data_IF_893216455307
#
_entry.id   IF_893216455307
#
_cell.length_a   1.000
_cell.length_b   1.000
_cell.length_c   1.000
_cell.angle_alpha   90.00
_cell.angle_beta   90.00
_cell.angle_gamma   90.00
#
_symmetry.space_group_name_H-M   'P 1'
#
loop_
_entity.id
_entity.type
_entity.pdbx_description
1 polymer ?
#
# COMPACT_ATOMS: atom_id res chain seq x y z
N UNK A 1 -10.12 2.30 1.97
CA UNK A 1 -10.26 1.04 0.89
C UNK A 1 -11.07 0.86 0.07
N UNK A 2 -12.16 0.30 0.72
CA UNK A 2 -13.47 -0.06 0.01
C UNK A 2 -13.73 1.17 -1.34
N UNK A 3 -14.15 2.22 -0.54
CA UNK A 3 -14.40 3.53 -1.13
C UNK A 3 -13.79 3.70 -2.29
N UNK A 4 -12.55 3.45 -2.55
CA UNK A 4 -11.67 3.75 -3.38
C UNK A 4 -12.35 2.65 -4.43
N UNK A 5 -12.19 1.31 -4.19
CA UNK A 5 -12.47 0.25 -4.52
C UNK A 5 -13.77 0.46 -5.72
N UNK A 6 -14.58 0.85 -5.06
CA UNK A 6 -15.63 1.82 -5.52
C UNK A 6 -15.25 2.82 -6.71
N UNK A 7 -15.00 3.63 -6.67
CA UNK A 7 -14.59 4.84 -7.29
C UNK A 7 -13.81 4.17 -8.65
N UNK A 8 -13.19 3.57 -8.23
CA UNK A 8 -12.90 2.88 -9.61
C UNK A 8 -13.55 1.57 -10.38
N UNK A 9 -14.17 1.11 -10.06
CA UNK A 9 -15.48 -0.06 -10.33
C UNK A 9 -14.89 -1.39 -10.49
N UNK A 10 -14.21 -1.31 -9.40
CA UNK A 10 -13.45 -2.50 -9.24
C UNK A 10 -13.11 -3.32 -7.42
N UNK A 11 -13.21 -4.64 -8.22
CA UNK A 11 -14.01 -5.58 -7.09
C UNK A 11 -12.49 -6.41 -6.73
N UNK A 12 -12.24 -6.75 -5.28
CA UNK A 12 -10.78 -6.82 -4.59
C UNK A 12 -11.12 -8.65 -5.00
N UNK A 13 -10.20 -9.39 -5.97
CA UNK A 13 -9.65 -10.45 -6.10
C UNK A 13 -8.66 -10.93 -5.70
N UNK A 14 -8.93 -12.58 -5.08
CA UNK A 14 -7.71 -12.97 -3.93
C UNK A 14 -6.57 -13.38 -5.34
N UNK A 15 -5.68 -12.63 -4.73
CA UNK A 15 -4.25 -13.29 -5.69
C UNK A 15 -3.15 -14.13 -5.23
N UNK A 16 -2.66 -15.16 -4.97
CA UNK A 16 -1.79 -15.42 -3.87
C UNK A 16 -0.42 -15.26 -4.42
N UNK A 17 -0.20 -14.88 -5.66
CA UNK A 17 1.63 -14.46 -5.92
C UNK A 17 1.44 -13.08 -5.28
N UNK A 18 0.42 -12.01 -5.26
CA UNK A 18 0.56 -11.00 -4.51
C UNK A 18 0.73 -10.92 -2.82
N UNK A 19 -0.31 -11.87 -2.48
CA UNK A 19 -0.55 -11.98 -0.95
C UNK A 19 -1.38 -11.30 -0.65
N UNK A 20 -2.23 -11.42 -0.74
CA UNK A 20 -3.54 -10.58 -0.72
C UNK A 20 -4.55 -10.35 -1.76
N UNK A 21 -5.65 -8.96 -1.63
CA UNK A 21 -6.77 -9.04 -2.25
C UNK A 21 -6.36 -7.70 -2.93
N UNK A 22 -6.62 -8.06 -4.30
CA UNK A 22 -5.98 -6.99 -5.37
C UNK A 22 -7.21 -6.27 -6.13
N UNK A 23 -7.17 -5.00 -6.49
CA UNK A 23 -8.50 -4.38 -7.17
C UNK A 23 -7.75 -3.71 -7.92
N UNK A 24 -7.89 -3.64 -9.83
CA UNK A 24 -7.48 -2.86 -10.52
C UNK A 24 -8.57 -2.12 -11.52
N UNK A 25 -8.19 -0.75 -11.65
CA UNK A 25 -8.76 0.23 -11.93
C UNK A 25 -8.29 1.54 -12.83
N UNK A 26 -9.57 2.18 -12.82
CA UNK A 26 -8.82 3.68 -13.13
C UNK A 26 -9.52 4.46 -12.81
N UNK A 27 -8.90 5.93 -12.24
CA UNK A 27 -9.36 7.07 -11.60
C UNK A 27 -8.85 7.71 -12.51
N UNK A 28 -9.45 8.74 -13.33
CA UNK A 28 -9.73 8.53 -14.67
C UNK A 28 -8.94 8.32 -15.35
N UNK A 29 -8.13 9.08 -15.98
CA UNK A 29 -7.00 8.55 -16.85
C UNK A 29 -6.10 8.06 -16.32
N UNK A 30 -5.70 7.52 -15.20
CA UNK A 30 -4.72 6.89 -14.53
C UNK A 30 -5.05 5.21 -13.75
N UNK A 31 -4.41 4.59 -14.31
CA UNK A 31 -3.96 2.97 -14.32
C UNK A 31 -4.12 3.10 -12.58
N UNK A 32 -4.86 2.36 -11.28
CA UNK A 32 -4.63 2.42 -10.69
C UNK A 32 -4.75 1.40 -9.69
N UNK A 33 -3.61 0.12 -9.10
CA UNK A 33 -4.12 -1.14 -8.86
C UNK A 33 -4.13 -0.64 -7.20
N UNK A 34 -5.02 -1.28 -6.29
CA UNK A 34 -5.13 -1.42 -4.89
C UNK A 34 -4.86 -2.51 -4.31
N UNK A 35 -4.19 -2.59 -3.21
CA UNK A 35 -3.52 -3.76 -2.67
C UNK A 35 -4.02 -3.96 -1.19
N UNK A 36 -4.53 -5.25 -1.28
CA UNK A 36 -4.97 -5.33 0.32
C UNK A 36 -3.94 -6.44 0.98
N UNK A 37 -2.74 -6.57 1.86
CA UNK A 37 -1.72 -7.49 1.82
C UNK A 37 -3.02 -8.26 3.52
N UNK A 38 -3.22 -9.77 2.60
CA UNK A 38 -3.58 -10.60 3.82
C UNK A 38 -2.45 -11.05 4.60
N UNK A 39 -1.31 -10.83 4.53
CA UNK A 39 -0.33 -11.37 5.50
C UNK A 39 -0.59 -10.66 6.62
N UNK A 40 0.41 -11.44 8.00
CA UNK A 40 0.80 -10.73 8.97
C UNK A 40 1.23 -9.32 9.15
N UNK A 41 1.30 -8.08 9.40
CA UNK A 41 1.26 -7.32 10.06
C UNK A 41 2.48 -7.04 9.68
N UNK A 42 3.72 -7.53 10.41
CA UNK A 42 5.24 -7.25 10.17
C UNK A 42 5.26 -8.32 9.04
N UNK A 43 4.87 -8.64 7.82
CA UNK A 43 5.30 -9.46 6.83
C UNK A 43 4.65 -8.51 5.78
N UNK A 44 3.87 -7.56 6.00
CA UNK A 44 3.10 -6.30 4.86
C UNK A 44 4.33 -5.79 3.87
N UNK A 45 5.75 -6.02 3.91
CA UNK A 45 6.59 -5.79 3.03
C UNK A 45 6.47 -6.67 1.88
N UNK A 46 6.64 -8.04 2.05
CA UNK A 46 6.36 -8.86 1.08
C UNK A 46 5.36 -8.77 0.07
N UNK A 47 4.08 -8.46 0.45
CA UNK A 47 3.30 -8.46 -0.44
C UNK A 47 3.50 -7.18 -0.79
N UNK A 48 4.08 -6.06 -0.90
CA UNK A 48 4.38 -4.53 -1.21
C UNK A 48 5.42 -4.66 -2.48
N UNK A 49 6.08 -5.82 -2.49
CA UNK A 49 7.55 -5.72 -2.93
C UNK A 49 7.06 -6.81 -4.13
N UNK A 50 6.13 -8.17 -3.90
CA UNK A 50 5.56 -8.56 -5.13
C UNK A 50 4.93 -8.49 -6.15
N UNK A 51 4.29 -6.98 -5.68
CA UNK A 51 2.98 -6.02 -6.39
C UNK A 51 3.93 -5.01 -7.23
N UNK A 52 5.26 -4.70 -6.61
CA UNK A 52 5.73 -3.68 -7.01
C UNK A 52 6.75 -4.24 -8.33
N UNK A 53 6.72 -5.36 -7.99
CA UNK A 53 7.80 -6.60 -9.29
C UNK A 53 7.02 -6.57 -10.52
N UNK A 54 5.79 -7.15 -9.70
CA UNK A 54 4.77 -7.66 -10.76
C UNK A 54 4.21 -6.44 -12.04
N UNK A 55 4.27 -5.12 -11.13
CA UNK A 55 3.32 -4.18 -11.52
C UNK A 55 4.56 -2.76 -12.63
N UNK A 56 5.69 -3.67 -11.77
CA UNK A 56 6.72 -3.12 -12.59
C UNK A 56 7.27 -1.08 -12.19
N UNK A 57 6.80 -1.04 -10.97
CA UNK A 57 6.46 0.27 -10.43
C UNK A 57 7.61 0.83 -9.70
N UNK A 58 7.94 2.09 -9.38
CA UNK A 58 9.08 2.97 -8.58
C UNK A 58 8.31 3.15 -6.94
N UNK A 59 9.22 3.04 -6.60
CA UNK A 59 8.74 3.34 -4.87
C UNK A 59 8.04 4.90 -4.97
N UNK A 60 8.02 5.78 -5.73
CA UNK A 60 7.12 6.92 -5.72
C UNK A 60 6.00 6.95 -6.78
N UNK A 61 5.65 5.51 -7.27
CA UNK A 61 4.41 5.70 -7.56
C UNK A 61 3.63 4.25 -6.78
N UNK A 62 4.23 3.88 -5.22
CA UNK A 62 3.82 3.29 -4.52
C UNK A 62 3.41 4.65 -3.50
N UNK A 63 2.06 4.54 -3.26
CA UNK A 63 1.08 4.88 -1.64
C UNK A 63 0.98 3.91 -0.71
N UNK A 64 0.81 3.88 0.62
CA UNK A 64 0.91 3.54 1.78
C UNK A 64 -0.24 4.06 2.64
N UNK A 65 -1.23 3.24 2.59
CA UNK A 65 -2.17 3.77 3.78
C UNK A 65 -1.80 2.77 4.83
N UNK A 66 -1.71 3.52 5.70
CA UNK A 66 -1.79 2.82 7.73
C UNK A 66 -2.15 4.09 8.80
N UNK A 67 -2.79 3.24 9.12
CA UNK A 67 -2.68 4.01 10.68
C UNK A 67 -1.72 4.50 11.55
N UNK A 68 -2.05 5.91 11.95
CA UNK A 68 -0.80 6.68 12.68
C UNK A 68 -1.04 7.15 14.18
N UNK A 69 -0.79 6.61 15.06
CA UNK A 69 -1.42 7.24 16.60
C UNK A 69 -0.90 8.78 17.18
N UNK A 70 0.19 9.23 16.28
CA UNK A 70 0.39 10.50 16.61
C UNK A 70 -1.16 11.22 15.03
N UNK A 71 -1.79 10.96 14.20
CA UNK A 71 -2.73 11.50 13.86
C UNK A 71 -3.83 11.67 14.61
N UNK A 72 -4.31 12.92 15.08
CA UNK A 72 -5.30 13.04 15.51
C UNK A 72 -6.60 12.49 15.15
N UNK A 73 -8.06 11.72 15.85
CA UNK A 73 -9.29 11.72 14.95
C UNK A 73 -10.03 12.37 14.16
N UNK A 74 -10.14 11.95 12.73
CA UNK A 74 -10.40 12.79 11.64
C UNK A 74 -9.47 13.42 10.53
N UNK A 75 -8.27 13.39 11.08
CA UNK A 75 -7.23 13.84 10.32
C UNK A 75 -6.99 13.07 9.35
N UNK A 76 -6.49 13.74 8.47
CA UNK A 76 -5.21 12.90 7.36
C UNK A 76 -4.09 13.42 7.42
N UNK A 77 -2.92 12.54 7.47
CA UNK A 77 -1.50 13.69 7.00
C UNK A 77 -0.97 12.57 6.05
N UNK A 78 -0.35 13.61 5.02
CA UNK A 78 0.78 12.61 3.56
C UNK A 78 1.84 13.17 4.38
N UNK A 79 2.91 12.13 4.35
CA UNK A 79 4.53 12.74 4.45
C UNK A 79 4.94 11.40 3.42
N UNK A 80 5.39 11.67 2.81
CA UNK A 80 6.04 11.67 1.33
C UNK A 80 7.42 10.87 1.89
N UNK A 81 8.44 11.03 3.01
CA UNK A 81 9.17 10.49 3.79
C UNK A 81 8.49 10.50 5.43
N UNK A 82 8.70 9.39 5.99
CA UNK A 82 8.02 8.99 7.26
C UNK A 82 9.21 8.21 7.92
N UNK A 83 9.83 8.18 8.82
CA UNK A 83 9.97 6.78 9.86
C UNK A 83 9.49 5.88 10.06
N UNK A 84 9.56 4.76 10.33
CA UNK A 84 8.89 3.74 10.74
C UNK A 84 7.91 3.99 11.77
N UNK A 85 8.13 4.67 12.86
CA UNK A 85 7.18 5.45 14.07
C UNK A 85 6.88 4.12 14.90
N UNK A 86 7.95 3.38 15.16
CA UNK A 86 7.25 1.88 15.67
C UNK A 86 6.59 1.09 15.05
N UNK A 87 5.87 1.54 13.58
CA UNK A 87 4.68 0.36 13.08
C UNK A 87 5.24 -0.43 12.32
N UNK A 88 5.01 -1.82 12.95
CA UNK A 88 5.74 -3.14 11.97
C UNK A 88 5.50 -3.31 11.11
N UNK A 89 4.70 -2.89 10.25
CA UNK A 89 4.17 -2.50 8.74
C UNK A 89 4.74 -2.22 8.00
N UNK A 90 5.23 -0.59 8.17
CA UNK A 90 5.92 0.99 7.68
C UNK A 90 7.29 -0.38 7.70
N UNK A 91 7.83 -0.45 8.64
CA UNK A 91 9.17 -1.27 8.99
C UNK A 91 9.44 -2.55 8.22
N UNK A 92 8.49 -3.00 7.57
CA UNK A 92 8.50 -4.28 7.15
C UNK A 92 8.59 -3.87 5.56
N UNK A 93 7.78 -2.78 4.81
CA UNK A 93 7.96 -2.35 3.87
C UNK A 93 9.33 -1.85 3.78
N UNK A 94 9.36 -0.90 4.30
CA UNK A 94 10.82 -0.33 4.28
C UNK A 94 12.25 -0.95 4.07
N UNK A 95 12.07 -1.83 4.78
CA UNK A 95 13.06 -3.04 5.23
C UNK A 95 13.46 -3.67 3.48
N UNK A 96 12.06 -3.91 2.89
CA UNK A 96 11.52 -4.84 1.77
C UNK A 96 11.81 -4.24 0.84
N UNK A 97 11.68 -2.24 0.38
CA UNK A 97 12.06 -2.33 -0.64
C UNK A 97 13.16 -1.32 -0.35
N UNK A 98 13.97 -1.08 0.50
CA UNK A 98 15.29 -0.69 0.96
C UNK A 98 15.65 0.87 0.73
N UNK A 99 14.22 1.46 1.41
CA UNK A 99 13.98 2.80 0.78
C UNK A 99 13.23 3.38 2.39
N UNK A 100 13.24 4.59 2.67
CA UNK A 100 12.74 5.41 3.48
C UNK A 100 11.11 6.39 2.53
N UNK A 101 11.88 6.66 1.62
CA UNK A 101 10.94 7.62 0.88
C UNK A 101 10.14 6.68 0.05
N UNK A 102 9.17 6.88 0.54
CA UNK A 102 7.63 5.99 0.22
C UNK A 102 6.40 6.81 0.47
N UNK A 103 5.55 7.75 -0.50
CA UNK A 103 4.35 7.99 0.00
C UNK A 103 3.51 7.27 0.61
#
# INVERSE_FOLDING_TARGET
MDLLAKKITAEFVEDKKLLGLVATGKLGKVAVTLLKPTTYVNKSGEAVKAAKLKLKVKNDQVLILHDDLDVPFGKVKYAPASGAGGHKGIRSIQLQLKSEAIP
#
